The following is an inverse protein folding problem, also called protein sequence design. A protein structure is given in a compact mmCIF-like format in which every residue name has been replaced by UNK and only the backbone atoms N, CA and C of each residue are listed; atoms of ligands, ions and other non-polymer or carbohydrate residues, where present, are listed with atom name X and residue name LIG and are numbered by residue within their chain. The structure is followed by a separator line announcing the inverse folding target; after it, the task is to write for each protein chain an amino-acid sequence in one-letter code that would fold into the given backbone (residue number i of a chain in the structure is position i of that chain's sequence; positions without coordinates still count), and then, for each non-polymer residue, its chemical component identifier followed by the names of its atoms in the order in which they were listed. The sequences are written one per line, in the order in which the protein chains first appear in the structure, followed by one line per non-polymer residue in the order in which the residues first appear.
data_IF_761279797137
#
_entry.id   IF_761279797137
#
_cell.length_a   1.000
_cell.length_b   1.000
_cell.length_c   1.000
_cell.angle_alpha   90.00
_cell.angle_beta   90.00
_cell.angle_gamma   90.00
#
_symmetry.space_group_name_H-M   'P 1'
#
loop_
_entity.id
_entity.type
_entity.pdbx_description
1 polymer ?
#
# COMPACT_ATOMS: atom_id res chain seq x y z
N UNK A 1 -14.86 5.23 12.91
CA UNK A 1 -13.98 4.74 11.64
C UNK A 1 -12.87 3.13 12.17
N UNK A 2 -12.03 3.73 12.97
CA UNK A 2 -10.90 3.01 13.87
C UNK A 2 -11.13 2.11 14.32
N UNK A 3 -12.34 1.92 15.24
CA UNK A 3 -12.67 0.46 16.20
C UNK A 3 -13.38 -0.84 15.00
N UNK A 4 -14.22 -0.18 13.92
CA UNK A 4 -14.57 -1.17 12.98
C UNK A 4 -13.87 -1.28 11.76
N UNK A 5 -13.32 -0.98 11.75
CA UNK A 5 -11.81 -1.02 11.01
C UNK A 5 -10.82 -2.30 11.43
N UNK A 6 -10.64 -1.67 12.87
CA UNK A 6 -9.79 -3.08 13.29
C UNK A 6 -10.66 -4.42 13.45
N UNK A 7 -11.72 -4.36 14.15
CA UNK A 7 -12.39 -5.49 13.96
C UNK A 7 -12.98 -6.18 12.61
N UNK A 8 -12.79 -5.41 11.28
CA UNK A 8 -12.37 -6.31 10.23
C UNK A 8 -11.40 -6.31 9.84
N UNK A 9 -10.40 -6.22 10.03
CA UNK A 9 -9.08 -6.38 9.24
C UNK A 9 -8.72 -7.50 10.43
N UNK A 10 -8.97 -7.46 12.09
CA UNK A 10 -8.15 -8.60 12.78
C UNK A 10 -9.72 -9.84 12.97
N UNK A 11 -10.67 -9.79 12.20
CA UNK A 11 -11.85 -10.96 12.18
C UNK A 11 -11.97 -11.31 11.01
N UNK A 12 -11.67 -10.98 9.94
CA UNK A 12 -11.93 -11.53 8.50
C UNK A 12 -10.20 -11.53 7.76
N UNK A 13 -10.12 -12.47 6.53
CA UNK A 13 -9.61 -12.47 5.52
C UNK A 13 -9.72 -12.05 4.52
N UNK A 14 -10.99 -11.36 4.09
CA UNK A 14 -12.18 -10.91 3.05
C UNK A 14 -11.42 -9.21 2.87
N UNK A 15 -11.18 -8.65 1.49
CA UNK A 15 -10.93 -7.35 1.30
C UNK A 15 -11.95 -6.88 1.83
N UNK A 16 -11.53 -5.35 2.09
CA UNK A 16 -12.64 -4.24 3.00
C UNK A 16 -12.26 -3.30 2.09
N UNK A 17 -13.53 -2.75 2.05
CA UNK A 17 -13.69 -1.35 1.80
C UNK A 17 -13.94 -0.01 3.27
N UNK A 18 -13.34 0.77 3.52
CA UNK A 18 -12.91 1.90 4.64
C UNK A 18 -13.70 3.22 3.95
N UNK A 19 -15.11 3.40 4.33
CA UNK A 19 -15.60 4.35 3.70
C UNK A 19 -15.57 5.74 4.85
N UNK A 20 -15.67 6.69 4.57
CA UNK A 20 -15.69 8.14 5.54
C UNK A 20 -15.28 9.38 5.18
N UNK A 21 -16.04 10.35 5.81
CA UNK A 21 -15.55 11.72 5.27
C UNK A 21 -14.24 12.14 5.19
N UNK A 22 -13.80 13.07 4.44
CA UNK A 22 -12.24 13.66 4.97
C UNK A 22 -11.85 14.10 5.79
N UNK A 23 -10.61 13.79 6.02
CA UNK A 23 -9.95 13.88 7.56
C UNK A 23 -10.40 13.20 8.58
N UNK A 24 -11.32 11.94 8.57
CA UNK A 24 -11.40 11.13 9.51
C UNK A 24 -10.65 10.36 10.05
N UNK A 25 -9.65 10.18 9.86
CA UNK A 25 -8.01 8.91 9.79
C UNK A 25 -8.80 7.70 9.76
N UNK A 26 -9.05 7.51 8.05
CA UNK A 26 -9.43 6.73 7.54
C UNK A 26 -7.91 5.83 7.01
N UNK A 27 -6.15 6.52 7.49
CA UNK A 27 -5.00 5.97 6.84
C UNK A 27 -4.88 5.34 8.14
N UNK A 28 -5.46 6.05 8.97
CA UNK A 28 -4.42 5.35 10.47
C UNK A 28 -5.50 4.34 10.90
N UNK A 29 -7.11 4.31 10.31
CA UNK A 29 -8.05 3.00 10.56
C UNK A 29 -7.46 1.79 10.11
N UNK A 30 -6.59 2.01 8.72
CA UNK A 30 -6.06 1.32 8.08
C UNK A 30 -4.60 0.63 8.39
N UNK A 31 -4.09 1.79 8.63
CA UNK A 31 -2.78 0.91 9.21
C UNK A 31 -2.62 0.28 10.35
N UNK A 32 -2.72 1.17 11.77
CA UNK A 32 -2.72 0.41 12.58
C UNK A 32 -2.99 -0.92 12.97
N UNK A 33 -4.12 -1.59 12.48
CA UNK A 33 -4.65 -3.08 12.95
C UNK A 33 -3.37 -3.74 11.64
N UNK A 34 -2.88 -3.29 10.38
CA UNK A 34 -2.39 -3.86 9.75
C UNK A 34 -1.22 -3.91 10.31
N UNK A 35 0.04 -2.94 10.95
CA UNK A 35 0.77 -2.67 11.44
C UNK A 35 0.90 -3.53 12.82
N UNK A 36 -0.06 -3.98 13.64
CA UNK A 36 -0.18 -4.98 14.65
C UNK A 36 0.12 -6.14 13.90
N UNK A 37 -0.46 -6.34 13.21
CA UNK A 37 -0.31 -8.14 12.30
C UNK A 37 1.29 -8.09 11.57
N UNK A 38 1.59 -7.49 11.47
CA UNK A 38 3.29 -7.35 11.03
C UNK A 38 4.11 -7.16 11.48
N UNK A 39 3.87 -6.57 12.90
CA UNK A 39 4.63 -7.03 14.38
C UNK A 39 4.31 -8.13 14.63
N UNK A 40 3.67 -8.67 15.12
CA UNK A 40 3.32 -10.61 15.29
C UNK A 40 4.24 -11.54 14.36
N UNK A 41 4.21 -10.94 12.97
CA UNK A 41 4.93 -11.74 12.23
C UNK A 41 5.29 -11.03 11.07
N UNK A 42 6.54 -10.41 11.24
CA UNK A 42 7.00 -9.77 10.33
C UNK A 42 7.58 -10.07 9.02
N UNK A 43 6.94 -8.96 7.94
CA UNK A 43 7.62 -9.77 6.65
C UNK A 43 8.84 -9.83 6.06
N UNK A 44 8.85 -11.14 5.10
CA UNK A 44 10.44 -10.61 4.91
C UNK A 44 11.41 -10.05 3.71
N UNK A 45 9.83 -9.29 3.05
CA UNK A 45 10.25 -7.89 1.92
C UNK A 45 9.04 -7.48 2.29
N UNK A 46 8.84 -6.51 1.19
CA UNK A 46 8.23 -5.53 1.42
C UNK A 46 6.69 -6.28 1.87
N UNK A 47 6.15 -5.47 3.38
CA UNK A 47 5.11 -6.23 3.91
C UNK A 47 3.85 -6.01 3.45
N UNK A 48 3.69 -4.28 3.34
CA UNK A 48 2.38 -3.54 2.57
C UNK A 48 3.10 -2.71 1.55
N UNK A 49 1.69 -2.72 0.41
CA UNK A 49 1.78 -1.75 -0.91
C UNK A 49 1.17 -0.73 -0.78
N UNK A 50 1.42 0.40 -0.65
CA UNK A 50 0.48 1.29 -0.61
C UNK A 50 0.14 2.85 -1.83
N UNK A 51 -0.92 2.33 -2.75
CA UNK A 51 -1.02 3.23 -3.61
C UNK A 51 -1.58 4.40 -3.74
N UNK A 52 -1.02 5.45 -4.11
CA UNK A 52 -1.78 6.51 -4.35
C UNK A 52 -2.10 7.05 -5.24
N UNK A 53 -3.28 8.19 -5.96
CA UNK A 53 -2.97 8.30 -7.26
C UNK A 53 -2.70 9.44 -7.35
N UNK A 54 -2.27 10.38 -6.61
CA UNK A 54 -1.25 11.36 -6.87
C UNK A 54 0.39 11.45 -5.56
N UNK A 55 1.10 12.15 -6.46
CA UNK A 55 2.98 12.21 -5.47
C UNK A 55 2.90 13.29 -4.77
N UNK A 56 1.22 14.27 -4.96
CA UNK A 56 1.16 14.72 -3.76
C UNK A 56 0.63 14.02 -2.28
N UNK A 57 -0.40 13.25 -2.66
CA UNK A 57 -0.77 12.33 -1.91
C UNK A 57 0.09 11.57 -0.47
N UNK A 58 1.01 11.08 -1.59
CA UNK A 58 2.10 10.23 -1.00
C UNK A 58 3.33 11.31 -0.02
N UNK A 59 3.30 12.37 -1.01
CA UNK A 59 4.48 12.84 0.04
C UNK A 59 3.79 13.48 0.85
N UNK A 60 2.75 14.17 1.14
CA UNK A 60 1.52 14.45 2.56
C UNK A 60 1.36 13.12 3.50
N UNK A 61 1.21 12.21 2.87
CA UNK A 61 0.46 11.07 3.64
C UNK A 61 2.19 10.29 4.52
N UNK A 62 3.11 10.52 3.67
CA UNK A 62 4.50 9.90 4.08
C UNK A 62 5.13 10.26 5.26
N UNK A 63 4.91 11.32 5.98
CA UNK A 63 5.60 11.68 7.07
C UNK A 63 4.47 11.48 8.17
N UNK A 64 2.67 11.64 7.74
CA UNK A 64 2.38 10.78 9.05
C UNK A 64 2.69 9.42 9.07
N UNK A 65 2.86 8.35 8.22
CA UNK A 65 3.22 7.54 8.07
C UNK A 65 4.33 6.58 8.65
N UNK A 66 5.11 7.96 8.59
CA UNK A 66 6.45 7.18 9.27
C UNK A 66 6.79 7.72 10.79
N UNK A 67 5.86 8.55 11.14
CA UNK A 67 5.58 9.35 12.27
C UNK A 67 4.80 7.68 13.00
N UNK A 68 4.15 7.25 12.28
CA UNK A 68 3.29 6.35 13.02
C UNK A 68 4.05 4.70 13.26
N UNK A 69 5.36 4.76 12.62
CA UNK A 69 5.87 3.36 12.05
C UNK A 69 7.42 3.72 12.57
N UNK A 70 7.67 4.91 13.24
CA UNK A 70 9.14 5.13 13.94
C UNK A 70 8.93 4.39 15.27
N UNK A 71 7.91 4.29 16.06
CA UNK A 71 8.41 3.28 17.41
C UNK A 71 8.58 1.79 16.87
N UNK A 72 7.92 1.35 15.86
CA UNK A 72 7.69 0.22 15.43
C UNK A 72 8.94 -0.34 14.78
N UNK A 73 10.44 0.58 14.49
CA UNK A 73 11.16 0.05 13.06
C UNK A 73 10.88 -0.41 12.32
N UNK A 74 10.09 -0.46 11.77
CA UNK A 74 9.29 -0.85 10.17
C UNK A 74 9.55 0.53 9.49
N UNK A 75 10.21 0.44 8.43
CA UNK A 75 10.71 1.17 7.48
C UNK A 75 9.70 1.90 6.82
N UNK A 76 9.55 2.67 6.31
CA UNK A 76 8.50 2.86 5.00
C UNK A 76 9.45 3.53 3.78
N UNK A 77 8.75 3.33 2.42
CA UNK A 77 10.06 3.69 1.83
C UNK A 77 8.62 4.77 0.26
N UNK A 78 9.11 6.01 0.08
CA UNK A 78 8.46 6.48 -0.89
C UNK A 78 8.94 6.27 -2.47
N UNK A 79 7.99 6.01 -3.07
CA UNK A 79 8.31 5.42 -4.97
C UNK A 79 7.59 6.34 -5.99
N UNK A 80 8.08 7.56 -6.56
CA UNK A 80 7.87 8.33 -7.67
C UNK A 80 8.58 8.96 -8.48
N UNK A 81 8.48 9.49 -9.68
CA UNK A 81 9.42 10.07 -10.42
C UNK A 81 10.34 10.90 -9.77
N UNK A 82 10.05 11.31 -8.49
CA UNK A 82 10.58 12.87 -8.18
C UNK A 82 11.92 12.38 -7.12
N UNK A 83 11.79 10.98 -6.32
CA UNK A 83 12.61 9.92 -5.72
C UNK A 83 13.97 10.15 -5.83
N UNK A 84 15.10 10.42 -5.26
CA UNK A 84 16.20 10.17 -5.40
C UNK A 84 16.37 8.62 -5.80
N UNK A 85 17.54 8.22 -6.76
CA UNK A 85 17.71 7.07 -7.35
C UNK A 85 19.09 6.02 -6.06
N UNK A 86 19.69 6.89 -5.46
CA UNK A 86 19.88 6.50 -3.88
C UNK A 86 18.58 5.61 -2.82
N UNK A 87 17.65 6.43 -2.40
CA UNK A 87 16.39 5.99 -1.67
C UNK A 87 15.48 4.77 -2.43
N UNK A 88 15.69 4.90 -3.83
CA UNK A 88 15.13 3.72 -4.83
C UNK A 88 15.67 3.05 -4.72
N UNK A 89 17.28 2.67 -4.39
CA UNK A 89 18.61 1.95 -4.55
C UNK A 89 18.41 1.26 -3.46
N UNK A 90 18.22 1.98 -1.81
CA UNK A 90 18.52 1.30 -0.96
C UNK A 90 17.21 0.13 -0.71
N UNK A 91 15.74 0.63 -0.97
CA UNK A 91 14.79 -0.68 -1.58
C UNK A 91 14.78 -1.63 -1.91
N UNK A 92 15.74 -1.11 -3.10
CA UNK A 92 16.20 -2.77 -3.98
C UNK A 92 17.04 -3.43 -3.45
N UNK A 93 18.20 -3.24 -2.68
CA UNK A 93 18.77 -4.08 -1.54
C UNK A 93 18.33 -4.63 -0.31
N UNK A 94 17.49 -4.08 -0.15
CA UNK A 94 17.16 -4.17 1.49
C UNK A 94 15.35 -4.15 1.05
N UNK A 95 14.26 -5.07 0.58
CA UNK A 95 13.06 -4.45 0.32
C UNK A 95 12.32 -4.96 1.49
N UNK A 96 11.63 -4.29 2.23
CA UNK A 96 11.06 -4.65 3.73
C UNK A 96 9.95 -2.92 4.12
N UNK A 97 9.19 -3.70 4.92
CA UNK A 97 8.22 -2.90 5.77
C UNK A 97 7.33 -2.18 5.03
N UNK A 98 6.90 -1.20 4.50
CA UNK A 98 6.16 0.09 3.84
C UNK A 98 6.35 0.48 2.82
N UNK A 99 6.11 0.44 1.31
CA UNK A 99 6.05 0.90 -0.34
C UNK A 99 5.17 1.35 -0.80
N UNK A 100 5.16 3.27 -0.40
CA UNK A 100 4.05 3.62 -0.82
C UNK A 100 4.79 4.42 -2.37
N UNK A 101 4.21 4.10 -3.18
CA UNK A 101 4.02 4.39 -5.27
C UNK A 101 2.56 4.86 -5.28
N UNK A 102 2.86 5.70 -6.92
CA UNK A 102 2.07 5.87 -7.57
C UNK A 102 1.37 4.68 -8.34
N UNK A 103 0.29 4.62 -9.22
CA UNK A 103 0.22 3.36 -10.08
C UNK A 103 1.39 3.72 -11.16
N UNK A 104 1.68 4.72 -11.97
CA UNK A 104 2.51 4.72 -13.09
C UNK A 104 3.98 4.19 -12.36
N UNK A 105 4.26 4.41 -11.39
CA UNK A 105 5.42 3.98 -10.96
C UNK A 105 5.79 2.65 -10.54
N UNK A 106 4.35 2.24 -10.21
CA UNK A 106 4.18 0.85 -10.16
C UNK A 106 4.32 0.06 -11.53
N UNK A 107 3.64 0.39 -12.65
CA UNK A 107 3.97 -0.09 -13.65
C UNK A 107 4.95 -0.32 -14.38
N UNK A 108 5.80 0.95 -14.40
CA UNK A 108 7.67 1.02 -15.00
C UNK A 108 8.10 0.20 -13.33
N UNK A 109 7.93 0.05 -12.62
CA UNK A 109 8.64 -1.18 -12.13
C UNK A 109 8.15 -2.20 -12.70
N UNK A 110 7.24 -3.02 -12.94
CA UNK A 110 6.70 -4.31 -13.16
C UNK A 110 6.99 -4.32 -14.96
N UNK A 111 7.15 -3.39 -15.68
CA UNK A 111 7.74 -3.67 -16.53
C UNK A 111 9.58 -3.56 -16.87
N UNK A 112 10.30 -3.25 -16.29
CA UNK A 112 11.32 -2.59 -16.18
C UNK A 112 12.25 -3.82 -15.59
N UNK A 113 11.59 -4.36 -14.01
CA UNK A 113 11.97 -4.95 -13.04
C UNK A 113 11.49 -6.22 -12.51
N UNK A 114 11.00 -6.52 -13.59
CA UNK A 114 9.86 -8.25 -13.42
C UNK A 114 10.57 -9.18 -12.65
N UNK A 115 11.37 -9.42 -13.37
CA UNK A 115 12.54 -10.47 -12.54
C UNK A 115 12.56 -10.07 -10.90
N UNK A 116 13.12 -9.05 -11.04
CA UNK A 116 12.88 -8.42 -9.27
C UNK A 116 11.59 -8.90 -8.18
N UNK A 117 10.50 -8.94 -8.77
CA UNK A 117 9.34 -8.78 -8.40
C UNK A 117 8.97 -9.84 -7.43
N UNK A 118 9.53 -11.09 -7.37
CA UNK A 118 9.33 -12.02 -6.08
C UNK A 118 10.31 -11.52 -5.35
N UNK A 119 11.37 -11.27 -5.40
CA UNK A 119 12.56 -10.40 -4.10
C UNK A 119 11.86 -9.36 -3.52
N UNK A 120 11.04 -8.68 -4.29
CA UNK A 120 10.43 -7.12 -3.88
C UNK A 120 9.06 -7.51 -2.71
N UNK A 121 8.25 -8.24 -3.51
CA UNK A 121 7.25 -8.20 -2.98
C UNK A 121 6.65 -9.79 -2.83
N UNK A 122 7.63 -10.72 -2.43
CA UNK A 122 7.75 -12.44 -2.14
C UNK A 122 6.61 -11.98 -0.65
N UNK A 123 6.71 -12.12 -0.32
CA UNK A 123 5.84 -11.51 1.23
C UNK A 123 4.86 -10.69 1.25
N UNK A 124 4.44 -9.76 0.51
CA UNK A 124 3.20 -8.83 0.31
C UNK A 124 1.82 -9.44 1.15
N UNK A 125 1.51 -9.05 2.14
CA UNK A 125 0.49 -9.13 2.74
C UNK A 125 -0.88 -8.26 2.53
N UNK A 126 -0.49 -6.86 2.51
CA UNK A 126 -1.42 -6.07 2.35
C UNK A 126 -1.26 -5.24 0.91
N UNK A 127 -2.36 -4.71 0.29
CA UNK A 127 -2.55 -3.48 -0.52
C UNK A 127 -3.27 -2.64 -0.14
N UNK A 128 -2.98 -1.42 0.22
CA UNK A 128 -3.74 -0.87 0.89
C UNK A 128 -4.21 0.33 -0.62
N UNK A 129 -5.07 0.86 -1.11
CA UNK A 129 -5.04 2.02 -1.92
C UNK A 129 -6.39 3.48 -1.39
N UNK A 130 -5.43 4.23 -1.82
CA UNK A 130 -5.77 5.07 -1.25
C UNK A 130 -7.03 6.14 -2.55
N UNK A 131 -7.84 6.73 -1.96
CA UNK A 131 -8.96 7.63 -3.09
C UNK A 131 -9.33 6.66 -3.78
N UNK A 132 -9.99 5.60 -3.54
CA UNK A 132 -9.88 4.73 -4.65
C UNK A 132 -11.70 4.85 -5.17
N UNK A 133 -12.34 5.87 -4.59
CA UNK A 133 -13.67 6.38 -5.38
C UNK A 133 -13.03 7.30 -6.59
N UNK A 134 -11.60 7.95 -6.87
CA UNK A 134 -11.61 8.59 -7.90
C UNK A 134 -10.93 7.68 -9.08
N UNK A 135 -10.99 6.44 -8.57
CA UNK A 135 -10.56 5.51 -9.52
C UNK A 135 -11.23 4.41 -9.93
N UNK A 136 -12.25 4.64 -9.25
CA UNK A 136 -13.57 3.38 -10.02
C UNK A 136 -14.39 4.15 -11.03
N UNK A 137 -14.36 2.90 -12.13
CA UNK A 137 -14.66 3.32 -13.55
C UNK A 137 -13.66 3.43 -14.09
N UNK A 138 -12.42 4.27 -14.17
CA UNK A 138 -11.42 5.11 -14.80
C UNK A 138 -9.81 3.88 -15.19
N UNK A 139 -9.49 4.25 -16.54
CA UNK A 139 -8.39 3.23 -16.65
C UNK A 139 -7.46 3.11 -15.91
N UNK A 140 -7.30 4.29 -15.29
CA UNK A 140 -6.15 4.08 -13.81
C UNK A 140 -6.28 2.67 -12.48
N UNK A 141 -7.95 2.93 -12.65
CA UNK A 141 -8.35 1.68 -11.75
C UNK A 141 -8.43 0.27 -12.42
N UNK A 142 -8.75 0.24 -13.64
CA UNK A 142 -8.40 -1.10 -14.61
C UNK A 142 -6.84 -1.10 -14.64
N UNK A 143 -5.66 -0.32 -14.51
CA UNK A 143 -4.45 -0.58 -14.91
C UNK A 143 -4.00 -1.25 -13.34
N UNK A 144 -4.07 -0.48 -12.15
CA UNK A 144 -4.31 -0.67 -10.46
C UNK A 144 -4.83 -2.62 -10.27
N UNK A 145 -5.89 -2.57 -10.77
CA UNK A 145 -6.45 -4.14 -10.68
C UNK A 145 -5.41 -5.37 -11.90
N UNK A 146 -4.84 -4.63 -13.49
CA UNK A 146 -3.99 -5.53 -13.84
C UNK A 146 -2.47 -5.62 -13.15
N UNK A 147 -2.26 -4.67 -12.66
CA UNK A 147 -0.97 -4.33 -11.59
C UNK A 147 -1.04 -5.65 -10.83
N UNK A 148 -2.23 -5.40 -10.12
CA UNK A 148 -2.14 -6.25 -8.42
C UNK A 148 -2.53 -7.85 -9.68
N UNK A 149 -2.93 -8.19 -10.24
CA UNK A 149 -2.89 -9.67 -10.79
C UNK A 149 -1.82 -9.98 -11.05
N UNK A 150 -0.57 -9.02 -11.72
CA UNK A 150 0.59 -9.16 -12.19
C UNK A 150 1.42 -9.80 -10.66
N UNK A 151 1.37 -9.15 -10.22
CA UNK A 151 1.79 -9.03 -8.84
C UNK A 151 1.49 -10.41 -8.28
N UNK A 152 0.45 -10.76 -8.69
CA UNK A 152 -0.20 -11.72 -7.42
C UNK A 152 0.23 -13.06 -8.18
N UNK A 153 0.44 -13.30 -9.87
CA UNK A 153 0.70 -14.13 -10.43
C UNK A 153 2.43 -14.32 -10.18
N UNK A 154 3.25 -13.55 -9.93
CA UNK A 154 4.80 -13.20 -10.12
C UNK A 154 5.24 -14.04 -8.56
N UNK A 155 4.35 -13.42 -7.31
CA UNK A 155 4.76 -13.90 -5.96
C UNK A 155 4.08 -15.24 -6.23
N UNK A 156 2.99 -15.53 -6.67
CA UNK A 156 2.08 -16.70 -6.02
C UNK A 156 0.97 -16.85 -5.42
N UNK A 157 0.65 -15.68 -4.31
CA UNK A 157 -0.43 -15.50 -4.08
C UNK A 157 -1.01 -13.86 -4.02
N UNK A 158 -2.39 -14.08 -3.64
CA UNK A 158 -2.70 -12.51 -3.56
C UNK A 158 -2.91 -11.87 -2.13
N UNK A 159 -2.31 -10.76 -2.30
CA UNK A 159 -2.39 -9.89 -1.34
C UNK A 159 -3.92 -9.44 -0.52
N UNK A 160 -4.36 -9.24 0.49
CA UNK A 160 -5.36 -8.59 0.60
C UNK A 160 -5.23 -7.21 0.35
N UNK A 161 -6.52 -6.79 0.32
CA UNK A 161 -6.93 -5.67 -0.61
C UNK A 161 -7.52 -4.54 0.69
N UNK A 162 -7.22 -3.27 0.54
CA UNK A 162 -7.95 -2.62 1.79
C UNK A 162 -7.85 -1.32 0.92
N UNK A 163 -9.19 -0.86 0.36
CA UNK A 163 -9.88 0.53 -0.27
C UNK A 163 -10.12 1.47 0.64
N UNK A 164 -9.30 2.59 0.65
CA UNK A 164 -9.92 4.11 1.28
C UNK A 164 -11.05 4.61 0.38
N UNK A 165 -11.64 5.38 0.70
CA UNK A 165 -12.51 6.32 0.19
C UNK A 165 -13.22 6.86 0.89
N UNK A 166 -13.57 8.43 0.26
CA UNK A 166 -14.58 9.53 1.00
C UNK A 166 -15.37 8.92 0.75
N UNK A 167 -16.48 9.41 2.06
CA UNK A 167 -18.26 9.27 1.34
C UNK A 167 -18.51 9.92 0.28
N UNK A 168 -18.81 9.14 -0.92
CA UNK A 168 -19.38 9.85 -1.95
C UNK A 168 -20.59 9.92 -1.47
N UNK A 169 -21.09 11.30 -1.19
CA UNK A 169 -22.40 12.07 -1.03
C UNK A 169 -23.53 11.34 -1.87
N UNK A 170 -24.58 11.40 -1.57
CA UNK A 170 -25.51 10.23 -2.38
C UNK A 170 -25.77 12.05 -3.88
#
# INVERSE_FOLDING_TARGET
VQTAAAKSIFGTENNLLLTSSTASGKTEAAFFPVLSLLWEDMPRTVGVLYIAPLKSLINDQFGRVEELLDMTGIPVTHWHGDVAASHKKKLLEEPRGVLQITPESLESMLINRSNDIPRIFGDLRFVIIDEIHTLTGSDRGNQIICQLCRIAGLIGHSPRRIGLSATVGD
#
